data_IF_798061450273
#
_entry.id   IF_798061450273
#
_cell.length_a   1.000
_cell.length_b   1.000
_cell.length_c   1.000
_cell.angle_alpha   90.00
_cell.angle_beta   90.00
_cell.angle_gamma   90.00
#
_symmetry.space_group_name_H-M   'P 1'
#
loop_
_entity.id
_entity.type
_entity.pdbx_description
1 polymer ?
#
# COMPACT_ATOMS: atom_id res chain seq x y z
N UNK A 1 10.21 -19.46 5.98
CA UNK A 1 9.29 -19.04 7.13
C UNK A 1 7.90 -18.54 5.94
N UNK A 2 6.90 -19.25 6.30
CA UNK A 2 5.86 -18.39 5.66
C UNK A 2 5.55 -17.03 5.92
N UNK A 3 5.40 -16.35 4.99
CA UNK A 3 4.95 -15.10 5.36
C UNK A 3 3.37 -14.92 5.75
N UNK A 4 3.21 -14.82 7.02
CA UNK A 4 1.38 -14.75 7.02
C UNK A 4 1.26 -13.29 7.10
N UNK A 5 0.19 -12.77 6.60
CA UNK A 5 -0.44 -11.47 6.10
C UNK A 5 -0.91 -10.56 7.53
N UNK A 6 -0.09 -10.33 8.61
CA UNK A 6 -0.38 -9.84 9.55
C UNK A 6 -0.93 -8.19 9.23
N UNK A 7 -1.96 -8.36 8.90
CA UNK A 7 -2.74 -6.81 8.84
C UNK A 7 -3.04 -6.39 10.00
N UNK A 8 -2.76 -5.03 10.35
CA UNK A 8 -2.90 -4.02 11.60
C UNK A 8 -4.29 -3.41 11.39
N UNK A 9 -4.81 -3.44 12.51
CA UNK A 9 -6.19 -2.96 12.23
C UNK A 9 -6.66 -1.38 12.21
N UNK A 10 -7.44 -0.84 11.21
CA UNK A 10 -7.35 0.78 10.86
C UNK A 10 -7.34 0.86 12.56
N UNK A 11 -7.75 1.03 13.10
CA UNK A 11 -7.91 1.68 15.21
C UNK A 11 -6.88 1.59 15.49
N UNK A 12 -5.73 0.64 15.17
CA UNK A 12 -4.34 0.29 15.83
C UNK A 12 -3.31 1.49 15.32
N UNK A 13 -3.73 1.55 13.44
CA UNK A 13 -3.05 2.14 12.42
C UNK A 13 -3.35 3.40 13.51
N UNK A 14 -4.79 4.17 13.24
CA UNK A 14 -4.83 5.40 13.83
C UNK A 14 -4.27 6.28 15.03
N UNK A 15 -4.21 4.91 15.77
CA UNK A 15 -3.55 5.19 17.21
C UNK A 15 -2.58 5.13 17.42
N UNK A 16 -1.86 4.72 16.60
CA UNK A 16 0.06 5.07 16.21
C UNK A 16 0.25 6.03 15.40
N UNK A 17 -0.36 6.68 14.39
CA UNK A 17 -0.05 7.79 13.04
C UNK A 17 -0.86 8.72 13.24
N UNK A 18 -2.06 8.90 14.36
CA UNK A 18 -2.92 9.73 13.78
C UNK A 18 -3.28 9.73 15.82
N UNK A 19 -2.80 9.83 16.61
CA UNK A 19 -3.20 9.58 18.01
C UNK A 19 -4.64 10.81 18.42
N UNK A 20 -4.49 11.96 17.97
CA UNK A 20 -4.85 12.96 18.60
C UNK A 20 -5.91 13.04 17.51
N UNK A 21 -5.85 12.16 16.46
CA UNK A 21 -7.33 12.42 15.94
C UNK A 21 -8.22 11.57 16.76
N UNK A 22 -7.71 10.22 16.75
CA UNK A 22 -7.52 8.73 17.19
C UNK A 22 -8.18 9.31 18.66
N UNK A 23 -7.64 10.08 19.54
CA UNK A 23 -8.79 10.47 20.85
C UNK A 23 -10.08 10.14 21.15
N UNK A 24 -10.70 9.24 21.49
CA UNK A 24 -12.20 9.17 21.75
C UNK A 24 -12.79 10.17 22.58
N UNK A 25 -11.98 11.55 22.40
CA UNK A 25 -13.34 12.56 22.38
C UNK A 25 -14.43 12.72 21.71
N UNK A 26 -15.76 12.34 22.27
CA UNK A 26 -17.18 12.76 21.25
C UNK A 26 -16.76 13.68 20.35
N UNK A 27 -16.34 14.84 20.53
CA UNK A 27 -16.30 15.54 18.80
C UNK A 27 -15.37 14.77 17.98
N UNK A 28 -14.37 14.46 18.38
CA UNK A 28 -13.57 13.62 17.22
C UNK A 28 -14.18 12.25 16.79
N UNK A 29 -15.28 11.61 17.35
CA UNK A 29 -16.19 10.66 16.86
C UNK A 29 -17.13 11.10 16.34
N UNK A 30 -17.80 11.76 16.40
CA UNK A 30 -18.98 12.59 15.32
C UNK A 30 -18.08 13.36 14.26
N UNK A 31 -16.81 14.01 14.02
CA UNK A 31 -16.50 14.25 12.99
C UNK A 31 -16.29 13.32 11.98
N UNK A 32 -15.30 12.36 13.17
CA UNK A 32 -15.24 11.34 12.44
C UNK A 32 -16.27 10.47 11.28
N UNK A 33 -17.21 9.87 11.64
CA UNK A 33 -18.38 9.22 11.19
C UNK A 33 -19.26 10.68 10.34
N UNK A 34 -18.78 11.84 10.26
CA UNK A 34 -19.38 12.64 9.31
C UNK A 34 -18.57 12.40 8.18
N UNK A 35 -17.19 12.28 8.00
CA UNK A 35 -16.09 11.61 7.09
C UNK A 35 -16.31 10.16 6.75
N UNK A 36 -16.73 9.68 7.10
CA UNK A 36 -17.15 8.13 6.71
C UNK A 36 -18.27 8.47 5.87
N UNK A 37 -19.18 9.03 6.45
CA UNK A 37 -20.49 9.50 5.68
C UNK A 37 -20.28 10.02 4.13
N UNK A 38 -19.32 10.92 4.47
CA UNK A 38 -18.83 11.77 2.98
C UNK A 38 -18.44 11.33 2.02
N UNK A 39 -17.44 10.17 3.06
CA UNK A 39 -16.17 9.61 2.09
C UNK A 39 -17.26 8.45 1.02
N UNK A 40 -18.00 8.00 1.65
CA UNK A 40 -19.12 6.82 1.23
C UNK A 40 -19.68 7.77 -0.15
N UNK A 41 -20.36 8.66 0.19
CA UNK A 41 -21.29 9.59 -0.72
C UNK A 41 -19.90 9.88 -1.77
N UNK A 42 -18.84 10.27 -1.69
CA UNK A 42 -17.83 10.44 -2.50
C UNK A 42 -17.55 9.26 -3.18
N UNK A 43 -17.35 8.22 -2.85
CA UNK A 43 -17.18 6.97 -3.29
C UNK A 43 -18.27 6.87 -4.45
N UNK A 44 -19.22 6.42 -3.82
CA UNK A 44 -20.51 6.24 -5.13
C UNK A 44 -21.03 7.44 -5.96
N UNK A 45 -20.52 8.24 -5.89
CA UNK A 45 -20.59 9.82 -7.16
C UNK A 45 -19.22 9.27 -7.94
N UNK A 46 -18.26 8.88 -7.80
CA UNK A 46 -17.39 8.42 -8.73
C UNK A 46 -16.75 7.20 -8.93
N UNK A 47 -17.79 6.32 -8.65
CA UNK A 47 -17.72 4.82 -8.51
C UNK A 47 -17.31 3.86 -10.41
N UNK A 48 -17.29 5.06 -11.20
CA UNK A 48 -17.75 4.95 -12.59
C UNK A 48 -16.21 5.40 -13.10
N UNK A 49 -15.86 5.90 -12.47
CA UNK A 49 -14.46 6.98 -12.61
C UNK A 49 -12.92 5.69 -12.46
N UNK A 50 -11.94 5.79 -13.64
CA UNK A 50 -10.49 4.75 -13.06
C UNK A 50 -10.33 5.11 -11.80
N UNK A 51 -9.45 4.00 -11.12
CA UNK A 51 -9.15 3.84 -10.08
C UNK A 51 -7.71 5.12 -9.75
N UNK A 52 -7.39 5.91 -10.66
CA UNK A 52 -6.72 7.20 -10.59
C UNK A 52 -7.90 8.65 -10.20
N UNK A 53 -9.01 8.71 -10.79
CA UNK A 53 -10.12 9.35 -10.82
C UNK A 53 -10.42 9.01 -8.86
N UNK A 54 -11.10 7.79 -8.42
CA UNK A 54 -11.81 7.75 -7.22
C UNK A 54 -10.49 8.18 -6.22
N UNK A 55 -9.62 7.30 -6.39
CA UNK A 55 -8.12 8.14 -5.54
C UNK A 55 -7.71 10.03 -5.25
N UNK A 56 -8.35 10.54 -6.58
CA UNK A 56 -8.26 12.15 -6.54
C UNK A 56 -8.91 12.44 -5.58
N UNK A 57 -10.57 12.12 -6.27
CA UNK A 57 -11.99 12.32 -5.56
C UNK A 57 -12.60 11.99 -4.24
N UNK A 58 -11.93 11.01 -4.36
CA UNK A 58 -12.99 10.28 -2.93
C UNK A 58 -11.32 10.15 -1.91
N UNK A 59 -10.90 8.96 -2.28
CA UNK A 59 -9.89 8.68 -1.31
C UNK A 59 -8.87 9.78 -0.50
N UNK A 60 -8.41 10.91 -1.24
CA UNK A 60 -7.21 11.60 -1.44
C UNK A 60 -8.01 12.78 -0.12
N UNK A 61 -9.09 13.08 -0.82
CA UNK A 61 -9.70 14.42 0.19
C UNK A 61 -10.43 13.69 1.43
N UNK A 62 -10.60 12.45 1.96
CA UNK A 62 -10.79 11.73 3.29
C UNK A 62 -9.53 11.78 3.63
N UNK A 63 -9.11 11.32 3.52
CA UNK A 63 -7.42 11.27 4.02
C UNK A 63 -7.12 12.28 4.55
N UNK A 64 -6.85 13.81 3.68
CA UNK A 64 -6.83 14.92 4.53
C UNK A 64 -7.70 15.45 5.38
N UNK A 65 -9.16 14.84 5.37
CA UNK A 65 -10.24 15.63 6.32
C UNK A 65 -9.79 14.78 7.59
N UNK A 66 -8.81 13.51 7.73
CA UNK A 66 -8.42 13.10 8.88
C UNK A 66 -7.05 13.95 9.20
N UNK A 67 -6.57 15.02 9.01
CA UNK A 67 -5.27 15.34 9.06
C UNK A 67 -4.24 15.11 8.32
N UNK A 68 -4.42 13.93 7.32
CA UNK A 68 -3.36 13.43 6.84
C UNK A 68 -2.63 14.70 5.47
N UNK A 69 -1.03 14.47 5.52
CA UNK A 69 -0.71 15.19 4.09
C UNK A 69 -0.92 14.28 3.19
N UNK A 70 -1.85 14.26 2.19
CA UNK A 70 -2.16 13.23 1.15
C UNK A 70 -1.56 13.70 -0.04
N UNK A 71 -0.85 12.97 -1.34
CA UNK A 71 0.04 13.31 -2.10
C UNK A 71 -0.54 12.15 -3.07
N UNK A 72 -1.14 12.21 -4.27
CA UNK A 72 -1.61 11.57 -5.12
C UNK A 72 -0.72 11.36 -6.68
N UNK A 73 -0.51 9.91 -7.15
CA UNK A 73 0.03 10.13 -8.14
C UNK A 73 1.62 10.19 -7.43
N UNK A 74 2.37 10.26 -6.64
CA UNK A 74 3.55 10.10 -6.09
C UNK A 74 4.61 9.56 -7.09
N UNK A 75 5.72 10.39 -7.62
CA UNK A 75 6.33 9.94 -8.99
C UNK A 75 7.71 9.25 -7.83
N UNK A 76 7.93 7.66 -8.75
CA UNK A 76 9.29 7.60 -8.73
C UNK A 76 9.84 7.19 -9.86
N UNK A 77 11.35 6.97 -9.68
CA UNK A 77 11.82 6.95 -11.76
C UNK A 77 11.05 5.45 -12.25
N UNK A 78 11.52 5.62 -13.53
CA UNK A 78 11.06 4.99 -14.46
C UNK A 78 9.21 4.70 -14.54
N UNK A 79 9.18 5.72 -14.60
CA UNK A 79 7.67 6.20 -15.11
C UNK A 79 6.43 5.33 -14.05
N UNK A 80 7.35 5.17 -12.48
CA UNK A 80 5.93 4.84 -12.19
C UNK A 80 5.55 5.33 -10.77
N UNK A 81 4.13 5.79 -10.42
CA UNK A 81 3.51 6.66 -9.42
C UNK A 81 2.80 5.68 -8.73
N UNK A 82 3.09 6.19 -6.85
CA UNK A 82 2.01 5.53 -6.07
C UNK A 82 0.69 6.30 -6.04
N UNK A 83 -0.15 5.23 -6.25
CA UNK A 83 -1.56 5.57 -5.91
C UNK A 83 -1.89 7.22 -5.51
N UNK A 84 -1.34 6.66 -4.08
CA UNK A 84 -1.50 7.46 -3.20
C UNK A 84 -0.19 7.83 -2.16
N UNK A 85 -0.02 8.70 -1.46
CA UNK A 85 1.34 8.74 -0.01
C UNK A 85 0.91 9.41 0.69
N UNK A 86 1.16 9.30 1.67
CA UNK A 86 0.97 10.20 3.15
C UNK A 86 2.22 10.31 3.07
N UNK A 87 2.59 11.81 3.24
CA UNK A 87 3.34 12.28 3.64
C UNK A 87 3.82 12.81 5.21
N UNK A 88 5.47 13.10 5.63
CA UNK A 88 5.93 13.51 6.51
C UNK A 88 7.25 14.55 6.60
N UNK A 89 7.33 15.48 6.70
CA UNK A 89 8.00 16.39 6.08
C UNK A 89 9.13 16.09 4.88
N UNK A 90 7.86 16.19 3.66
CA UNK A 90 8.44 15.58 2.18
C UNK A 90 8.95 14.50 2.37
N UNK A 91 8.57 13.48 3.12
CA UNK A 91 9.12 11.87 2.43
C UNK A 91 7.74 11.01 2.48
N UNK A 92 7.96 10.26 2.09
CA UNK A 92 6.54 9.30 2.03
C UNK A 92 6.59 8.50 3.57
N UNK A 93 6.12 8.45 4.32
CA UNK A 93 5.80 7.57 5.58
C UNK A 93 4.60 6.63 5.38
N UNK A 94 3.84 6.85 4.29
CA UNK A 94 2.47 5.55 3.99
C UNK A 94 2.92 5.68 2.70
N UNK A 95 2.87 4.17 1.86
CA UNK A 95 2.62 4.12 0.57
C UNK A 95 1.05 3.48 0.39
N UNK A 96 0.33 3.73 -0.39
CA UNK A 96 -1.50 3.31 -0.69
C UNK A 96 -1.19 3.28 -2.08
N UNK A 97 -2.02 1.89 -2.49
CA UNK A 97 -2.20 1.10 -3.35
C UNK A 97 -3.50 0.93 -3.24
N UNK A 98 -4.36 1.07 -4.48
CA UNK A 98 -5.60 1.18 -4.83
C UNK A 98 -6.38 0.54 -5.96
N UNK A 99 -7.46 -0.98 -5.45
CA UNK A 99 -8.00 -1.35 -7.00
C UNK A 99 -9.04 -1.59 -6.63
N UNK A 100 -10.07 -1.15 -7.66
CA UNK A 100 -11.43 -1.49 -7.67
C UNK A 100 -11.99 -2.86 -7.23
N UNK A 101 -12.83 -2.76 -6.73
CA UNK A 101 -13.75 -4.18 -6.08
C UNK A 101 -13.69 -5.06 -6.88
N UNK A 102 -14.12 -4.45 -8.26
CA UNK A 102 -14.57 -5.68 -10.05
C UNK A 102 -12.85 -6.28 -9.80
N UNK A 103 -11.84 -5.68 -9.89
CA UNK A 103 -10.56 -6.49 -9.92
C UNK A 103 -9.78 -7.43 -9.41
N UNK A 104 -10.61 -8.35 -8.90
CA UNK A 104 -10.68 -9.56 -7.80
C UNK A 104 -8.93 -9.95 -8.00
N UNK A 105 -8.55 -10.30 -8.91
CA UNK A 105 -7.60 -10.87 -9.46
C UNK A 105 -6.32 -9.91 -9.10
N UNK A 106 -6.01 -8.82 -9.35
CA UNK A 106 -5.21 -7.57 -8.77
C UNK A 106 -4.84 -7.38 -7.17
N UNK A 107 -6.08 -7.28 -6.88
CA UNK A 107 -6.73 -6.52 -5.67
C UNK A 107 -6.15 -7.99 -4.39
N UNK A 108 -5.09 -7.02 -3.47
CA UNK A 108 -5.55 -8.18 -2.58
C UNK A 108 -6.23 -8.94 -1.58
N UNK A 109 -6.06 -10.10 -1.19
CA UNK A 109 -7.20 -10.63 -0.09
C UNK A 109 -6.31 -11.81 0.96
N UNK A 110 -7.09 -11.71 1.92
CA UNK A 110 -6.27 -13.48 2.50
C UNK A 110 -6.15 -14.70 1.67
N UNK A 111 -7.12 -13.81 0.68
CA UNK A 111 -6.82 -15.68 -0.22
C UNK A 111 -6.23 -15.38 -1.51
N UNK A 112 -5.95 -14.38 -1.65
CA UNK A 112 -5.22 -14.21 -3.26
C UNK A 112 -3.78 -13.14 -2.42
N UNK A 113 -2.94 -13.53 -1.49
CA UNK A 113 -1.95 -12.83 -1.14
C UNK A 113 -1.38 -12.55 -2.43
N UNK A 114 -0.85 -13.02 -3.12
CA UNK A 114 0.02 -12.90 -4.20
C UNK A 114 -0.36 -12.38 -5.72
N UNK A 115 -0.39 -11.05 -5.61
CA UNK A 115 -1.13 -9.94 -6.27
C UNK A 115 -0.85 -9.35 -7.03
N UNK A 116 -1.24 -8.11 -8.08
CA UNK A 116 -0.72 -7.29 -8.62
C UNK A 116 -0.01 -5.97 -7.34
N UNK A 117 -1.32 -5.80 -6.88
CA UNK A 117 -1.49 -5.01 -5.90
C UNK A 117 0.10 -4.86 -4.78
N UNK A 118 -0.16 -6.31 -4.05
CA UNK A 118 1.66 -6.14 -3.58
C UNK A 118 2.39 -6.05 -4.04
N UNK A 119 2.70 -6.50 -5.15
CA UNK A 119 3.71 -6.57 -6.47
C UNK A 119 4.07 -5.08 -6.20
N UNK A 120 3.19 -4.14 -6.93
CA UNK A 120 3.78 -3.08 -7.22
C UNK A 120 3.79 -2.07 -5.69
N UNK A 121 3.21 -2.66 -4.48
CA UNK A 121 3.81 -2.30 -3.39
C UNK A 121 5.13 -2.81 -2.80
N UNK A 122 5.31 -3.67 -2.50
CA UNK A 122 6.97 -4.22 -2.66
C UNK A 122 7.70 -3.67 -3.73
N UNK A 123 7.65 -3.04 -4.87
CA UNK A 123 8.16 -2.52 -5.92
C UNK A 123 8.51 -1.06 -4.92
N UNK A 124 7.32 -0.11 -5.34
CA UNK A 124 7.72 1.12 -4.34
C UNK A 124 8.15 1.45 -3.22
N UNK A 125 7.74 0.42 -2.29
CA UNK A 125 9.02 0.28 -0.93
C UNK A 125 10.32 0.19 -1.15
N UNK A 126 10.77 -0.85 -1.98
CA UNK A 126 11.88 -0.54 -2.42
C UNK A 126 12.63 0.10 -3.10
N UNK A 127 11.75 1.06 -4.07
CA UNK A 127 12.08 2.14 -4.28
C UNK A 127 12.62 3.25 -3.76
N UNK A 128 11.54 3.69 -2.52
CA UNK A 128 11.45 4.86 -1.87
C UNK A 128 12.81 4.28 -0.79
N UNK A 129 13.04 2.75 -0.39
CA UNK A 129 14.34 2.25 0.69
C UNK A 129 15.82 2.92 -0.84
N UNK A 130 15.70 2.39 -1.28
CA UNK A 130 17.26 2.85 -2.34
C UNK A 130 17.06 4.05 -3.28
N UNK A 131 16.27 5.17 -3.01
CA UNK A 131 15.99 6.59 -2.86
C UNK A 131 16.06 6.63 -4.49
N UNK A 132 15.13 5.84 -5.25
CA UNK A 132 14.96 6.13 -6.40
C UNK A 132 13.34 6.74 -6.84
N UNK A 133 13.31 7.60 -5.55
CA UNK A 133 11.87 8.52 -5.60
C UNK A 133 12.34 9.79 -5.99
N UNK A 134 11.07 10.22 -6.26
CA UNK A 134 11.50 11.66 -6.91
C UNK A 134 12.04 12.67 -5.95
N UNK A 135 12.49 12.58 -4.51
CA UNK A 135 13.73 13.06 -4.37
C UNK A 135 15.13 12.96 -4.50
N UNK A 136 15.49 11.70 -5.21
CA UNK A 136 16.51 11.14 -5.39
C UNK A 136 17.25 10.60 -3.88
N UNK A 137 16.69 10.35 -2.72
CA UNK A 137 17.56 10.37 -1.37
C UNK A 137 17.00 9.23 -0.26
N UNK A 138 17.51 8.03 -0.20
CA UNK A 138 17.08 7.21 0.50
C UNK A 138 16.00 7.56 1.69
N UNK A 139 14.83 6.81 1.42
CA UNK A 139 13.60 6.96 2.47
C UNK A 139 14.06 5.90 3.55
N UNK A 140 14.28 6.40 4.76
CA UNK A 140 13.99 5.69 5.59
C UNK A 140 13.01 5.56 6.83
N UNK A 141 11.78 6.33 6.44
CA UNK A 141 10.75 6.61 7.10
C UNK A 141 9.24 6.25 6.64
N UNK A 142 9.29 5.31 5.71
CA UNK A 142 8.11 4.73 5.59
C UNK A 142 7.81 3.59 6.64
N UNK A 143 6.81 3.52 7.08
CA UNK A 143 6.12 3.22 8.24
C UNK A 143 5.03 2.25 8.02
N UNK A 144 4.03 2.36 6.92
CA UNK A 144 3.15 1.69 6.86
C UNK A 144 2.93 1.54 5.16
N UNK A 145 2.23 0.20 4.75
CA UNK A 145 1.72 -0.21 3.06
C UNK A 145 0.56 -0.25 3.54
N UNK A 146 -0.44 0.38 2.73
CA UNK A 146 -1.64 0.07 2.66
C UNK A 146 -2.18 -0.39 1.54
N UNK A 147 -3.09 -1.44 1.58
CA UNK A 147 -3.75 -1.81 0.01
C UNK A 147 -5.08 -1.74 0.20
N UNK A 148 -5.74 -1.44 -0.75
CA UNK A 148 -7.54 -1.00 -0.66
C UNK A 148 -8.38 -0.86 -1.95
N UNK A 149 -9.64 -1.56 -1.65
CA UNK A 149 -10.57 -1.53 -2.60
C UNK A 149 -11.54 -0.47 -2.57
N UNK A 150 -11.07 0.78 -1.47
CA UNK A 150 -12.00 1.66 -1.24
C UNK A 150 -12.82 1.66 -0.05
N UNK A 151 -13.19 0.44 -0.17
CA UNK A 151 -14.31 -0.07 0.97
C UNK A 151 -13.39 -0.46 2.30
N UNK A 152 -12.49 -1.79 2.00
CA UNK A 152 -11.25 -2.32 2.96
C UNK A 152 -9.99 -1.83 2.89
N UNK A 153 -9.11 -1.98 4.04
CA UNK A 153 -8.47 -1.58 4.33
C UNK A 153 -7.39 -2.57 4.96
N UNK A 154 -6.43 -2.73 3.89
CA UNK A 154 -5.33 -4.03 4.24
C UNK A 154 -4.14 -3.10 4.36
N UNK A 155 -3.46 -3.02 5.48
CA UNK A 155 -2.22 -2.05 6.17
C UNK A 155 -1.21 -3.06 7.33
N UNK A 156 -0.07 -2.64 6.65
CA UNK A 156 0.94 -3.28 6.60
C UNK A 156 1.92 -2.71 7.46
N UNK A 157 2.78 -3.19 8.64
CA UNK A 157 3.64 -2.36 9.00
C UNK A 157 4.98 -2.58 7.81
N UNK A 158 6.12 -1.26 7.97
CA UNK A 158 7.05 -1.47 6.90
C UNK A 158 8.40 -2.46 7.74
N UNK A 159 8.07 -3.18 8.81
CA UNK A 159 9.14 -3.94 9.44
C UNK A 159 8.77 -5.07 8.67
N UNK A 160 7.67 -5.70 8.70
CA UNK A 160 7.07 -6.90 8.05
C UNK A 160 7.37 -6.79 5.98
N UNK A 161 7.42 -5.82 5.81
CA UNK A 161 8.07 -5.60 4.73
C UNK A 161 9.50 -5.78 4.38
N UNK A 162 10.17 -5.08 5.19
CA UNK A 162 11.82 -5.35 5.42
C UNK A 162 11.90 -6.87 5.41
N UNK A 163 11.19 -7.45 6.64
CA UNK A 163 11.74 -9.09 6.75
C UNK A 163 11.54 -9.45 5.54
N UNK A 164 10.62 -9.28 4.95
CA UNK A 164 9.49 -10.36 4.22
C UNK A 164 10.22 -10.29 2.53
N UNK A 165 10.71 -8.52 2.06
CA UNK A 165 11.36 -8.58 1.14
C UNK A 165 12.25 -7.99 0.70
N UNK A 166 12.86 -7.04 1.40
CA UNK A 166 13.90 -6.15 1.85
C UNK A 166 15.23 -7.34 1.99
N UNK A 167 14.80 -8.15 3.02
CA UNK A 167 16.00 -8.73 3.00
C UNK A 167 15.73 -10.69 2.49
N UNK A 168 15.16 -10.39 1.82
CA UNK A 168 14.82 -11.68 1.24
C UNK A 168 16.40 -11.29 -0.18
N UNK A 169 17.04 -12.62 -0.46
CA UNK A 169 18.42 -12.16 -1.18
C UNK A 169 17.86 -12.12 -2.82
N UNK A 170 16.49 -13.07 -3.02
CA UNK A 170 16.27 -13.26 -4.11
C UNK A 170 15.36 -12.26 -4.65
N UNK A 171 14.36 -11.44 -4.35
CA UNK A 171 14.14 -10.47 -3.98
C UNK A 171 15.05 -8.83 -4.70
N UNK A 172 16.11 -9.01 -3.72
CA UNK A 172 17.16 -8.43 -3.84
C UNK A 172 17.76 -8.09 -5.21
N UNK A 173 17.97 -9.45 -5.95
CA UNK A 173 18.91 -9.65 -6.59
C UNK A 173 17.92 -9.59 -7.84
N UNK A 174 16.53 -10.20 -8.38
CA UNK A 174 15.47 -9.30 -8.66
C UNK A 174 15.09 -7.87 -9.03
N UNK A 175 14.97 -7.21 -8.01
CA UNK A 175 15.33 -5.55 -7.98
C UNK A 175 16.45 -5.33 -8.31
N UNK A 176 17.50 -5.94 -8.16
CA UNK A 176 18.57 -5.13 -9.15
C UNK A 176 18.85 -5.58 -10.97
N UNK A 177 18.51 -6.45 -11.37
CA UNK A 177 18.61 -6.74 -12.27
C UNK A 177 17.68 -5.64 -13.22
N UNK A 178 16.32 -5.49 -12.26
CA UNK A 178 15.61 -4.14 -13.46
C UNK A 178 16.32 -3.08 -13.75
N UNK A 179 17.26 -2.57 -13.42
CA UNK A 179 18.62 -1.86 -13.49
C UNK A 179 20.02 -2.38 -13.81
N UNK A 180 20.30 -3.30 -14.67
CA UNK A 180 21.31 -3.82 -15.29
C UNK A 180 20.71 -3.94 -16.83
N UNK A 181 22.00 -3.22 -17.28
CA UNK A 181 22.00 -3.40 -19.24
C UNK A 181 22.11 -5.01 -19.46
N UNK A 182 21.04 -5.18 -20.38
CA UNK A 182 21.41 -6.24 -20.69
C UNK A 182 20.47 -7.76 -20.15
N UNK A 183 20.00 -6.84 -18.92
CA UNK A 183 18.98 -7.73 -18.07
C UNK A 183 17.15 -8.58 -18.81
N UNK A 184 17.22 -9.60 -18.69
CA UNK A 184 15.95 -9.99 -19.03
C UNK A 184 14.58 -9.51 -17.81
N UNK A 185 14.83 -8.66 -17.29
CA UNK A 185 13.81 -8.02 -16.19
C UNK A 185 14.07 -6.44 -17.08
N UNK A 186 12.95 -6.47 -18.02
CA UNK A 186 13.22 -5.20 -18.89
C UNK A 186 12.69 -3.76 -18.17
N UNK A 187 11.60 -3.89 -17.44
CA UNK A 187 10.08 -3.66 -16.99
C UNK A 187 9.62 -3.84 -16.05
N UNK A 188 8.65 -3.38 -15.00
CA UNK A 188 7.80 -3.41 -14.14
C UNK A 188 7.12 -4.82 -14.79
N UNK A 189 6.70 -4.93 -15.59
CA UNK A 189 5.79 -6.71 -15.49
C UNK A 189 6.94 -7.48 -15.16
N UNK A 190 7.89 -7.64 -16.21
CA UNK A 190 9.11 -8.51 -15.83
C UNK A 190 9.37 -8.64 -14.47
N UNK A 191 9.38 -7.91 -13.75
CA UNK A 191 9.57 -7.72 -12.39
C UNK A 191 8.59 -8.45 -11.33
N UNK A 192 7.22 -8.31 -11.68
CA UNK A 192 6.34 -8.48 -10.96
C UNK A 192 5.84 -10.47 -11.33
N UNK A 193 6.10 -10.35 -12.63
CA UNK A 193 5.95 -11.72 -12.82
C UNK A 193 7.12 -13.07 -12.05
N UNK A 194 8.27 -12.32 -12.54
CA UNK A 194 9.39 -13.32 -11.29
C UNK A 194 9.26 -13.13 -10.04
N UNK A 195 8.83 -11.85 -9.48
CA UNK A 195 8.48 -11.41 -7.73
C UNK A 195 7.59 -13.08 -7.87
N UNK A 196 6.42 -13.02 -8.24
CA UNK A 196 5.14 -13.45 -8.33
C UNK A 196 5.41 -15.20 -8.20
N UNK A 197 6.94 -15.71 -8.98
CA UNK A 197 7.19 -17.13 -8.85
C UNK A 197 7.87 -17.46 -7.86
N UNK A 198 8.94 -16.25 -6.91
CA UNK A 198 9.75 -16.32 -5.98
C UNK A 198 8.53 -16.37 -4.23
N UNK A 199 7.56 -15.84 -4.57
CA UNK A 199 6.52 -15.78 -3.67
C UNK A 199 5.69 -17.15 -3.41
N UNK A 200 5.49 -17.73 -4.65
CA UNK A 200 4.77 -18.85 -4.39
C UNK A 200 5.72 -19.84 -4.05
N UNK A 201 6.82 -20.18 -4.60
CA UNK A 201 7.96 -20.91 -4.13
C UNK A 201 8.01 -21.10 -2.61
N UNK A 202 8.35 -19.86 -1.80
CA UNK A 202 8.21 -19.30 -0.70
C UNK A 202 7.00 -19.87 0.38
N UNK A 203 5.66 -19.68 -0.26
CA UNK A 203 4.11 -20.47 0.46
C UNK A 203 4.09 -21.58 0.89
N UNK A 204 5.09 -22.87 -0.10
CA UNK A 204 5.17 -24.12 0.07
C UNK A 204 5.16 -24.72 1.48
N UNK A 205 5.55 -24.08 2.61
CA UNK A 205 5.44 -24.61 3.92
C UNK A 205 4.53 -24.05 4.85
N UNK A 206 3.58 -24.81 5.05
CA UNK A 206 2.83 -24.64 5.99
C UNK A 206 1.66 -23.34 6.14
N UNK A 207 0.10 -23.90 6.33
CA UNK A 207 -0.56 -22.86 6.20
C UNK A 207 -1.38 -23.17 7.72
N UNK A 208 -1.71 -22.13 8.28
CA UNK A 208 -2.69 -21.47 9.11
C UNK A 208 -3.40 -20.86 8.88
N UNK A 209 -5.13 -20.56 8.89
CA UNK A 209 -6.36 -19.64 8.96
C UNK A 209 -5.55 -18.11 9.57
N UNK A 210 -5.85 -17.26 9.18
CA UNK A 210 -6.01 -15.67 9.86
C UNK A 210 -7.45 -15.50 10.26
N UNK A 211 -7.85 -14.87 11.34
CA UNK A 211 -9.37 -14.03 11.74
C UNK A 211 -9.48 -13.24 11.60
N UNK A 212 -10.64 -12.44 11.11
CA UNK A 212 -11.14 -11.47 11.49
C UNK A 212 -11.60 -10.50 10.16
N UNK A 213 -12.29 -10.05 9.71
CA UNK A 213 -12.68 -8.88 8.42
C UNK A 213 -12.83 -7.56 9.63
N UNK A 214 -13.08 -6.61 8.85
CA UNK A 214 -13.34 -5.51 9.30
C UNK A 214 -13.89 -4.55 8.22
N UNK A 215 -14.99 -4.90 7.67
CA UNK A 215 -15.65 -3.57 7.09
C UNK A 215 -15.88 -1.92 7.63
N UNK A 216 -15.61 -1.08 7.11
CA UNK A 216 -15.90 0.16 7.38
C UNK A 216 -17.43 0.25 7.43
#
# INVERSE_FOLDING_TARGET
>A
MSFQYECLKPQEFMKTYNAEYADSKPQNLESFKAKVEQYLESLEAHKNQNEKGIVSNALMPFLQGLGFQAQVAYKHQANSEIDCALLKDSQVEVIIEAKKPENNKEMFSPNNPNCKALHECILYYLRERKGENQNLTRNASVRYILITDFYQFYIFNALAFKKCFEDNKEIQKLYKKLYEKGSLIENQNDFYKELSQILDSSAGGGGKSIPSRHKL
#
